data_IF_679920054034
#
_entry.id   IF_679920054034
#
_cell.length_a   1.000
_cell.length_b   1.000
_cell.length_c   1.000
_cell.angle_alpha   90.00
_cell.angle_beta   90.00
_cell.angle_gamma   90.00
#
_symmetry.space_group_name_H-M   'P 1'
#
loop_
_entity.id
_entity.type
_entity.pdbx_description
1 polymer ?
#
# COMPACT_ATOMS: atom_id res chain seq x y z
N UNK A 1 -112.48 45.61 40.95
CA UNK A 1 -113.88 45.32 40.95
C UNK A 1 -113.76 45.91 39.29
N UNK A 2 -114.33 44.87 38.42
CA UNK A 2 -114.93 45.29 37.11
C UNK A 2 -114.80 46.56 36.17
N UNK A 3 -114.89 45.80 35.02
CA UNK A 3 -115.02 45.78 33.46
C UNK A 3 -113.76 47.35 33.01
N UNK A 4 -112.90 46.83 31.54
CA UNK A 4 -113.28 46.18 30.31
C UNK A 4 -113.82 46.97 29.02
N UNK A 5 -112.71 47.88 28.54
CA UNK A 5 -112.50 47.49 26.98
C UNK A 5 -113.79 47.75 25.56
N UNK A 6 -113.51 48.03 24.44
CA UNK A 6 -112.49 47.62 23.56
C UNK A 6 -112.78 48.39 21.90
N UNK A 7 -111.76 48.12 21.12
CA UNK A 7 -111.36 47.74 19.76
C UNK A 7 -111.62 49.23 18.64
N UNK A 8 -110.70 49.38 17.38
CA UNK A 8 -110.02 48.28 17.01
C UNK A 8 -109.11 49.09 15.59
N UNK A 9 -108.27 48.54 14.90
CA UNK A 9 -106.90 48.42 13.88
C UNK A 9 -107.08 49.68 13.06
N UNK A 10 -106.33 49.63 12.23
CA UNK A 10 -105.27 49.01 11.53
C UNK A 10 -104.25 50.31 10.75
N UNK A 11 -102.67 49.21 10.14
CA UNK A 11 -101.99 49.41 9.20
C UNK A 11 -100.81 50.88 9.55
N UNK A 12 -99.63 50.39 10.05
CA UNK A 12 -98.65 50.38 9.61
C UNK A 12 -98.17 50.36 7.65
N UNK A 13 -96.57 51.19 8.11
CA UNK A 13 -95.14 51.29 7.77
C UNK A 13 -95.33 52.22 6.08
N UNK A 14 -95.32 53.69 6.33
CA UNK A 14 -94.26 54.31 5.66
C UNK A 14 -92.84 55.00 5.97
N UNK A 15 -92.87 54.95 7.39
CA UNK A 15 -91.82 55.35 7.86
C UNK A 15 -90.52 54.63 8.20
N UNK A 16 -89.75 54.89 6.81
CA UNK A 16 -88.26 54.26 6.55
C UNK A 16 -87.02 55.10 6.06
N UNK A 17 -86.70 55.71 6.70
CA UNK A 17 -85.13 56.10 6.28
C UNK A 17 -84.73 56.85 5.26
N UNK A 18 -84.49 58.16 5.49
CA UNK A 18 -83.58 58.93 4.61
C UNK A 18 -82.56 60.03 5.36
N UNK A 19 -81.38 58.67 5.45
CA UNK A 19 -79.78 59.49 5.78
C UNK A 19 -79.65 60.28 4.79
N UNK A 20 -79.28 61.53 5.32
CA UNK A 20 -78.48 62.77 4.73
C UNK A 20 -77.51 62.11 3.72
N UNK A 21 -77.50 62.30 2.68
CA UNK A 21 -76.64 62.01 1.49
C UNK A 21 -75.46 62.40 1.50
N UNK A 22 -74.78 63.16 2.18
CA UNK A 22 -73.17 63.25 2.40
C UNK A 22 -72.91 62.81 3.46
N UNK A 23 -73.52 62.09 4.60
CA UNK A 23 -73.02 60.64 5.19
C UNK A 23 -72.86 59.40 4.62
N UNK A 24 -73.54 59.21 3.68
CA UNK A 24 -73.69 58.25 2.73
C UNK A 24 -72.85 57.86 1.86
N UNK A 25 -72.09 59.52 1.20
CA UNK A 25 -71.19 59.33 0.14
C UNK A 25 -69.97 59.08 1.18
N UNK A 26 -69.78 59.97 2.18
CA UNK A 26 -68.44 59.81 3.02
C UNK A 26 -67.90 58.18 3.61
N UNK A 27 -69.19 57.79 3.64
CA UNK A 27 -69.70 56.26 4.39
C UNK A 27 -69.07 55.35 3.17
N UNK A 28 -69.46 55.31 1.98
CA UNK A 28 -69.28 54.74 0.67
C UNK A 28 -67.78 55.03 0.42
N UNK A 29 -67.03 56.14 0.52
CA UNK A 29 -65.39 56.78 0.23
C UNK A 29 -64.85 55.40 1.24
N UNK A 30 -64.85 55.84 2.46
CA UNK A 30 -64.53 54.97 3.75
C UNK A 30 -64.88 53.51 3.09
N UNK A 31 -65.78 53.04 3.09
CA UNK A 31 -65.73 51.90 2.73
C UNK A 31 -64.74 51.11 1.28
N UNK A 32 -64.51 51.94 0.63
CA UNK A 32 -64.00 51.85 -0.46
C UNK A 32 -62.20 52.12 -0.37
N UNK A 33 -61.83 52.80 0.66
CA UNK A 33 -60.56 53.16 0.77
C UNK A 33 -60.11 51.85 2.14
N UNK A 34 -60.67 51.24 2.75
CA UNK A 34 -61.15 50.14 3.49
C UNK A 34 -61.01 49.25 2.92
N UNK A 35 -61.36 49.17 1.43
CA UNK A 35 -61.45 47.73 0.53
C UNK A 35 -59.96 47.90 -0.07
N UNK A 36 -59.43 48.78 -0.47
CA UNK A 36 -58.22 49.33 -1.09
C UNK A 36 -56.93 48.62 0.08
N UNK A 37 -57.69 48.74 1.15
CA UNK A 37 -56.63 49.02 2.33
C UNK A 37 -56.38 47.41 2.54
N UNK A 38 -57.29 46.54 2.96
CA UNK A 38 -57.60 45.15 2.60
C UNK A 38 -56.91 44.20 1.30
N UNK A 39 -57.10 44.86 0.08
CA UNK A 39 -56.64 44.21 -1.19
C UNK A 39 -55.25 44.43 -0.64
N UNK A 40 -54.64 45.92 -0.45
CA UNK A 40 -53.17 46.01 -0.20
C UNK A 40 -52.76 45.22 0.79
N UNK A 41 -53.21 44.99 1.76
CA UNK A 41 -52.56 44.25 2.79
C UNK A 41 -52.41 42.99 2.61
N UNK A 42 -53.61 42.03 1.88
CA UNK A 42 -53.61 40.56 1.19
C UNK A 42 -52.56 40.81 0.54
N UNK A 43 -52.25 41.32 -0.57
CA UNK A 43 -51.40 41.03 -1.31
C UNK A 43 -50.06 41.13 -0.85
N UNK A 44 -49.49 41.93 0.19
CA UNK A 44 -48.17 42.15 1.14
C UNK A 44 -48.16 41.19 2.49
N UNK A 45 -49.45 40.19 3.04
CA UNK A 45 -49.23 38.87 3.16
C UNK A 45 -49.00 37.72 2.50
N UNK A 46 -49.28 37.91 1.19
CA UNK A 46 -49.30 36.74 -0.09
C UNK A 46 -47.93 37.36 -0.70
N UNK A 47 -47.25 38.22 -0.52
CA UNK A 47 -45.80 38.67 -0.80
C UNK A 47 -44.56 37.86 0.24
N UNK A 48 -45.18 38.18 1.49
CA UNK A 48 -44.17 37.76 2.46
C UNK A 48 -44.27 36.14 2.62
N UNK A 49 -45.80 35.46 2.65
CA UNK A 49 -46.10 34.16 2.13
C UNK A 49 -44.40 33.39 1.30
N UNK A 50 -44.84 34.27 0.43
CA UNK A 50 -44.36 33.65 -0.83
C UNK A 50 -43.02 33.62 -0.37
N UNK A 51 -42.23 35.19 0.22
CA UNK A 51 -40.87 35.06 0.75
C UNK A 51 -40.21 33.99 1.58
N UNK A 52 -41.14 33.65 2.92
CA UNK A 52 -41.07 32.73 3.48
C UNK A 52 -41.02 31.57 3.02
N UNK A 53 -41.73 31.09 2.15
CA UNK A 53 -41.59 29.71 1.22
C UNK A 53 -40.12 29.58 0.54
N UNK A 54 -40.01 30.28 0.16
CA UNK A 54 -38.77 30.54 -0.93
C UNK A 54 -36.88 30.83 0.53
N UNK A 55 -37.14 31.28 1.78
CA UNK A 55 -36.24 31.30 2.45
C UNK A 55 -36.07 29.91 2.95
N UNK A 56 -37.37 29.00 3.24
CA UNK A 56 -37.76 28.06 4.35
C UNK A 56 -36.76 26.78 3.06
N UNK A 57 -36.94 26.80 1.75
CA UNK A 57 -36.37 26.21 0.78
C UNK A 57 -34.91 26.24 0.81
N UNK A 58 -34.50 27.32 0.23
CA UNK A 58 -33.44 27.81 0.74
C UNK A 58 -32.23 27.25 2.09
N UNK A 59 -32.99 27.04 2.94
CA UNK A 59 -32.33 26.84 4.42
C UNK A 59 -32.71 25.54 3.72
N UNK A 60 -33.43 24.62 3.93
CA UNK A 60 -33.44 23.00 3.64
C UNK A 60 -31.69 22.97 2.75
N UNK A 61 -32.10 23.32 1.54
CA UNK A 61 -30.88 23.45 0.62
C UNK A 61 -29.45 23.59 1.28
N UNK A 62 -29.35 24.44 1.78
CA UNK A 62 -28.42 24.98 2.83
C UNK A 62 -27.65 24.05 3.87
N UNK A 63 -28.90 23.84 4.06
CA UNK A 63 -28.75 22.42 5.24
C UNK A 63 -28.21 20.74 4.80
N UNK A 64 -29.04 20.69 3.72
CA UNK A 64 -28.25 19.51 2.92
C UNK A 64 -26.87 19.30 2.24
N UNK A 65 -26.65 20.72 1.52
CA UNK A 65 -25.77 20.95 1.58
C UNK A 65 -24.28 20.99 2.28
N UNK A 66 -24.55 21.38 3.55
CA UNK A 66 -23.95 21.68 4.81
C UNK A 66 -23.56 20.41 5.42
N UNK A 67 -24.71 19.41 5.32
CA UNK A 67 -24.56 17.83 5.81
C UNK A 67 -23.71 16.62 4.52
N UNK A 68 -23.59 17.43 3.47
CA UNK A 68 -22.61 16.87 2.06
C UNK A 68 -21.36 17.07 2.34
N UNK A 69 -21.33 18.51 2.71
CA UNK A 69 -19.82 18.78 2.57
C UNK A 69 -19.53 18.00 4.27
N UNK A 70 -20.08 18.19 5.21
CA UNK A 70 -19.63 17.57 6.62
C UNK A 70 -19.31 16.14 6.21
N UNK A 71 -19.92 15.53 5.42
CA UNK A 71 -19.67 14.16 5.18
C UNK A 71 -18.95 13.95 4.48
N UNK A 72 -18.59 14.75 3.66
CA UNK A 72 -17.46 14.51 2.68
C UNK A 72 -15.87 14.60 3.31
N UNK A 73 -15.83 15.78 4.34
CA UNK A 73 -14.94 16.18 5.02
C UNK A 73 -14.62 15.12 5.76
N UNK A 74 -15.68 14.52 6.53
CA UNK A 74 -14.99 13.20 7.71
C UNK A 74 -14.75 11.94 6.62
N UNK A 75 -15.02 11.56 5.51
CA UNK A 75 -14.94 10.86 4.68
C UNK A 75 -13.07 10.76 4.44
N UNK A 76 -12.71 12.19 3.45
CA UNK A 76 -11.52 12.78 3.30
C UNK A 76 -10.47 12.36 4.86
N UNK A 77 -10.94 13.28 5.98
CA UNK A 77 -10.18 13.07 7.26
C UNK A 77 -9.86 11.49 7.44
N UNK A 78 -10.88 10.57 7.26
CA UNK A 78 -10.33 8.99 7.28
C UNK A 78 -9.50 8.66 6.31
N UNK A 79 -9.60 8.70 4.65
CA UNK A 79 -9.00 8.70 3.63
C UNK A 79 -7.18 9.51 3.95
N UNK A 80 -7.04 10.41 4.08
CA UNK A 80 -5.89 10.64 4.63
C UNK A 80 -5.37 9.78 6.01
N UNK A 81 -6.07 9.33 6.65
CA UNK A 81 -5.19 8.88 8.25
C UNK A 81 -4.94 7.61 7.55
N UNK A 82 -5.77 6.64 6.80
CA UNK A 82 -5.46 5.62 6.37
C UNK A 82 -4.33 5.54 5.50
N UNK A 83 -4.35 6.45 4.63
CA UNK A 83 -3.18 6.60 3.76
C UNK A 83 -2.16 7.04 4.40
N UNK A 84 -1.83 8.25 5.66
CA UNK A 84 -0.87 8.53 6.46
C UNK A 84 0.23 6.90 7.11
N UNK A 85 -1.10 6.02 7.41
CA UNK A 85 -0.39 4.79 7.87
C UNK A 85 0.17 4.06 7.01
N UNK A 86 -0.56 3.84 5.75
CA UNK A 86 -0.10 2.76 4.99
C UNK A 86 1.36 3.96 4.23
N UNK A 87 1.82 4.91 3.78
CA UNK A 87 2.97 5.69 4.15
C UNK A 87 4.00 4.91 5.11
N UNK A 88 3.59 5.07 6.07
CA UNK A 88 4.23 4.55 7.34
C UNK A 88 4.87 3.03 7.52
N UNK A 89 4.32 2.27 6.92
CA UNK A 89 3.79 0.80 6.64
C UNK A 89 5.14 0.70 5.88
N UNK A 90 4.75 1.17 4.71
CA UNK A 90 5.34 1.04 3.24
C UNK A 90 7.05 1.42 3.87
N UNK A 91 7.37 2.71 4.56
CA UNK A 91 8.87 3.54 4.86
C UNK A 91 9.38 2.60 6.28
N UNK A 92 8.52 1.72 6.75
CA UNK A 92 9.12 0.78 7.83
C UNK A 92 9.54 -0.40 6.96
N UNK A 93 8.87 -0.71 5.75
CA UNK A 93 8.97 -2.30 5.36
C UNK A 93 10.13 -2.13 4.00
N UNK A 94 10.34 -0.67 4.03
CA UNK A 94 11.76 -0.41 3.24
C UNK A 94 12.78 -0.46 3.59
N UNK A 95 12.10 0.07 4.92
CA UNK A 95 13.71 0.38 5.53
C UNK A 95 14.30 -1.07 5.92
N UNK A 96 13.24 -2.29 6.82
CA UNK A 96 13.71 -3.59 6.76
C UNK A 96 14.45 -3.94 5.67
N UNK A 97 13.58 -3.69 4.00
CA UNK A 97 14.25 -4.42 3.36
C UNK A 97 15.40 -4.07 2.92
N UNK A 98 15.71 -2.77 2.76
CA UNK A 98 17.10 -2.31 2.52
C UNK A 98 18.41 -2.30 3.92
N UNK A 99 17.82 -2.96 4.85
CA UNK A 99 18.86 -3.39 5.88
C UNK A 99 19.26 -5.05 5.02
N UNK A 100 18.10 -5.72 5.53
CA UNK A 100 18.48 -7.02 4.69
C UNK A 100 19.42 -7.07 3.40
N UNK A 101 18.87 -6.25 2.57
CA UNK A 101 19.70 -6.30 0.98
C UNK A 101 21.55 -5.88 1.73
N UNK A 102 21.33 -5.01 2.16
CA UNK A 102 22.62 -4.59 2.52
C UNK A 102 23.46 -5.34 2.93
N UNK A 103 22.85 -6.10 3.78
CA UNK A 103 23.58 -7.55 4.60
C UNK A 103 23.86 -8.65 4.14
N UNK A 104 22.90 -8.81 3.22
CA UNK A 104 22.93 -10.01 2.43
C UNK A 104 24.12 -9.61 0.84
N UNK A 105 24.29 -7.90 0.54
CA UNK A 105 25.30 -7.91 -0.49
C UNK A 105 26.79 -7.89 0.47
N UNK A 106 26.92 -7.81 1.64
CA UNK A 106 27.90 -7.32 2.73
C UNK A 106 28.85 -9.17 3.17
N UNK A 107 27.42 -10.15 3.18
CA UNK A 107 27.69 -11.45 2.95
C UNK A 107 28.29 -12.32 1.93
N UNK A 108 27.56 -11.35 0.66
CA UNK A 108 27.94 -12.12 -0.74
C UNK A 108 29.75 -11.89 -0.90
N UNK A 109 29.93 -10.23 -0.87
CA UNK A 109 30.93 -9.85 -0.67
C UNK A 109 32.16 -10.34 0.10
N UNK A 110 31.63 -11.11 1.39
CA UNK A 110 32.96 -11.95 2.09
C UNK A 110 32.91 -13.33 1.62
N UNK A 111 31.81 -14.20 1.09
CA UNK A 111 31.74 -15.34 0.42
C UNK A 111 32.64 -15.41 -0.90
N UNK A 112 32.68 -14.16 -1.77
CA UNK A 112 33.29 -13.97 -3.07
C UNK A 112 34.64 -13.70 -2.68
N UNK A 113 35.00 -12.83 -1.39
CA UNK A 113 36.19 -12.38 -1.28
C UNK A 113 37.23 -14.74 -0.42
N UNK A 114 36.42 -15.30 0.26
CA UNK A 114 36.52 -16.27 0.77
C UNK A 114 36.75 -17.52 -0.82
N UNK A 115 36.06 -17.38 -1.61
CA UNK A 115 36.18 -18.22 -2.69
C UNK A 115 37.62 -18.04 -3.88
N UNK A 116 37.43 -16.76 -3.65
CA UNK A 116 38.65 -16.05 -4.63
C UNK A 116 39.93 -16.53 -3.88
N UNK A 117 40.16 -16.48 -2.41
CA UNK A 117 41.32 -17.08 -1.94
C UNK A 117 41.45 -18.30 -2.13
N UNK A 118 40.53 -19.18 -1.80
CA UNK A 118 40.31 -20.72 -2.09
C UNK A 118 40.48 -21.00 -3.13
N UNK A 119 40.40 -20.53 -4.34
CA UNK A 119 40.86 -20.62 -5.44
C UNK A 119 42.25 -20.54 -6.01
N UNK A 120 42.82 -19.23 -5.32
CA UNK A 120 43.88 -18.57 -5.38
C UNK A 120 45.17 -19.64 -4.38
N UNK A 121 44.66 -20.30 -3.49
CA UNK A 121 45.37 -21.20 -2.42
C UNK A 121 45.40 -23.08 -3.47
N UNK A 122 43.80 -23.38 -4.27
CA UNK A 122 43.77 -24.25 -4.71
C UNK A 122 44.82 -24.62 -6.01
N UNK A 123 45.35 -23.10 -6.66
CA UNK A 123 45.43 -23.06 -8.01
C UNK A 123 47.17 -22.97 -7.51
N UNK A 124 47.77 -22.71 -6.71
CA UNK A 124 48.77 -22.26 -6.32
C UNK A 124 49.36 -24.29 -5.64
N UNK A 125 48.94 -24.90 -4.71
CA UNK A 125 48.36 -26.31 -4.55
C UNK A 125 48.81 -26.99 -6.16
N UNK A 126 48.24 -26.93 -6.78
CA UNK A 126 48.12 -27.51 -8.35
C UNK A 126 49.27 -26.97 -9.31
N UNK A 127 49.72 -26.03 -8.86
CA UNK A 127 51.09 -25.74 -9.46
C UNK A 127 52.05 -26.26 -8.90
N UNK A 128 52.42 -26.27 -7.39
CA UNK A 128 53.59 -27.00 -6.89
C UNK A 128 53.57 -28.94 -7.07
N UNK A 129 52.14 -29.14 -7.31
CA UNK A 129 51.76 -31.09 -7.37
C UNK A 129 52.69 -30.90 -9.01
N UNK A 130 52.17 -30.05 -10.04
CA UNK A 130 52.45 -30.18 -11.19
C UNK A 130 54.10 -30.41 -11.59
N UNK A 131 54.54 -29.38 -10.73
CA UNK A 131 56.00 -28.92 -10.94
C UNK A 131 57.13 -30.32 -10.79
N UNK A 132 56.43 -31.51 -9.41
CA UNK A 132 56.80 -31.86 -8.30
C UNK A 132 56.90 -32.93 -9.37
N UNK A 133 56.03 -33.05 -10.09
CA UNK A 133 55.85 -34.39 -10.97
C UNK A 133 55.68 -33.99 -12.60
N UNK A 134 56.53 -33.17 -12.94
CA UNK A 134 56.98 -32.83 -14.40
C UNK A 134 57.70 -34.21 -15.02
N UNK A 135 58.14 -34.77 -14.29
CA UNK A 135 58.69 -36.21 -14.77
C UNK A 135 58.38 -36.79 -15.02
N UNK A 136 56.82 -37.22 -14.89
CA UNK A 136 56.07 -38.35 -15.52
C UNK A 136 55.31 -38.22 -16.68
N UNK A 137 54.62 -39.17 -17.39
CA UNK A 137 54.55 -38.82 -18.79
C UNK A 137 53.05 -38.59 -18.34
N UNK A 138 52.52 -37.70 -18.59
CA UNK A 138 50.95 -37.04 -19.10
C UNK A 138 49.88 -38.36 -19.15
N UNK A 139 50.23 -39.72 -20.39
CA UNK A 139 49.39 -40.88 -19.57
C UNK A 139 49.42 -41.06 -18.63
N UNK A 140 50.43 -41.34 -17.66
CA UNK A 140 50.41 -42.00 -16.72
C UNK A 140 50.04 -40.86 -15.32
N UNK A 141 50.20 -39.54 -15.54
CA UNK A 141 50.28 -38.95 -14.51
C UNK A 141 49.65 -37.53 -14.82
N UNK A 142 48.33 -37.13 -13.90
CA UNK A 142 47.62 -36.23 -14.89
C UNK A 142 47.14 -35.28 -13.09
N UNK A 143 47.29 -33.98 -13.07
CA UNK A 143 47.00 -33.13 -12.36
C UNK A 143 45.88 -32.04 -12.65
N UNK A 144 44.63 -32.27 -12.07
CA UNK A 144 43.90 -30.90 -12.47
C UNK A 144 43.22 -30.15 -11.37
N UNK A 145 42.78 -29.25 -11.36
CA UNK A 145 42.11 -28.61 -10.33
C UNK A 145 40.40 -28.40 -10.88
N UNK A 146 39.60 -28.48 -9.83
CA UNK A 146 38.47 -28.62 -10.16
C UNK A 146 37.28 -27.97 -8.50
N UNK A 147 36.53 -27.31 -8.61
CA UNK A 147 35.77 -26.73 -7.58
C UNK A 147 36.80 -26.46 -6.57
N UNK A 148 37.66 -25.53 -6.41
CA UNK A 148 39.19 -25.41 -5.79
C UNK A 148 39.88 -26.51 -4.97
N UNK A 149 39.36 -27.58 -5.71
CA UNK A 149 39.86 -28.83 -5.37
C UNK A 149 40.86 -29.52 -6.51
N UNK A 150 42.09 -30.05 -5.98
CA UNK A 150 43.42 -30.81 -6.53
C UNK A 150 42.77 -32.26 -6.56
N UNK A 151 42.90 -32.85 -8.17
CA UNK A 151 42.71 -33.75 -8.46
C UNK A 151 43.55 -34.39 -8.93
N UNK A 152 44.63 -35.10 -8.61
CA UNK A 152 45.84 -36.23 -9.08
C UNK A 152 45.31 -37.64 -9.26
N UNK A 153 45.64 -37.37 -10.53
CA UNK A 153 45.36 -39.15 -11.16
C UNK A 153 46.16 -39.88 -11.45
N UNK A 154 46.31 -40.63 -10.81
CA UNK A 154 47.89 -41.95 -11.57
C UNK A 154 47.44 -43.00 -12.37
N UNK A 155 48.05 -43.36 -13.39
CA UNK A 155 47.79 -44.28 -13.79
C UNK A 155 48.06 -46.10 -13.33
N UNK A 156 47.04 -47.60 -13.31
CA UNK A 156 47.69 -48.53 -12.98
C UNK A 156 48.98 -48.64 -12.82
N UNK A 157 49.24 -49.07 -14.51
CA UNK A 157 50.73 -49.13 -15.05
C UNK A 157 51.97 -48.64 -14.49
N UNK A 158 51.36 -47.22 -14.21
CA UNK A 158 52.70 -46.45 -13.54
C UNK A 158 53.03 -47.01 -11.67
N UNK A 159 51.51 -47.47 -11.43
CA UNK A 159 51.76 -47.93 -9.81
C UNK A 159 51.82 -49.32 -9.46
N UNK A 160 51.32 -50.02 -10.72
CA UNK A 160 51.44 -51.48 -10.36
C UNK A 160 51.51 -52.37 -11.24
N UNK A 161 52.67 -53.66 -11.27
CA UNK A 161 52.70 -54.46 -12.32
C UNK A 161 51.56 -55.59 -13.05
N UNK A 162 51.06 -55.47 -13.65
CA UNK A 162 50.10 -56.89 -13.80
C UNK A 162 50.09 -57.94 -13.03
N UNK A 163 48.50 -58.03 -12.67
CA UNK A 163 48.34 -58.94 -11.53
C UNK A 163 48.73 -58.87 -10.12
N UNK A 164 49.12 -57.58 -10.04
CA UNK A 164 49.97 -57.32 -8.68
C UNK A 164 49.61 -56.14 -8.14
N UNK A 165 49.23 -56.19 -6.73
CA UNK A 165 48.77 -55.06 -5.67
C UNK A 165 50.12 -54.29 -5.19
N UNK A 166 51.33 -54.82 -5.47
CA UNK A 166 52.71 -54.23 -4.98
C UNK A 166 52.71 -52.92 -5.76
N UNK A 167 53.02 -51.78 -5.05
CA UNK A 167 53.41 -50.81 -5.82
C UNK A 167 55.14 -51.32 -6.33
N UNK A 168 55.02 -50.74 -7.45
CA UNK A 168 56.48 -50.92 -8.24
C UNK A 168 57.19 -49.81 -7.74
N UNK A 169 58.94 -49.75 -7.98
CA UNK A 169 59.77 -48.58 -7.63
C UNK A 169 59.59 -47.30 -8.82
N UNK A 170 58.64 -46.73 -9.52
CA UNK A 170 58.56 -46.32 -10.13
C UNK A 170 56.78 -45.24 -9.68
N UNK A 171 56.16 -45.95 -9.32
CA UNK A 171 55.12 -45.65 -8.54
C UNK A 171 55.48 -45.50 -6.80
N UNK A 172 56.40 -45.36 -6.15
CA UNK A 172 56.60 -45.26 -5.48
C UNK A 172 57.43 -44.06 -5.48
N UNK A 173 58.51 -43.65 -6.26
CA UNK A 173 59.30 -42.63 -6.50
C UNK A 173 57.69 -41.39 -7.10
N UNK A 174 57.15 -41.60 -7.73
CA UNK A 174 55.72 -40.97 -8.09
C UNK A 174 55.29 -40.42 -6.43
N UNK A 175 54.85 -41.51 -5.65
CA UNK A 175 54.00 -41.18 -4.45
C UNK A 175 55.07 -40.30 -3.69
N UNK A 176 56.35 -40.30 -3.28
CA UNK A 176 56.89 -39.93 -2.64
C UNK A 176 57.12 -38.73 -2.90
N UNK A 177 57.34 -37.83 -4.42
CA UNK A 177 57.24 -36.80 -4.52
C UNK A 177 55.91 -36.17 -4.20
N UNK A 178 54.66 -36.50 -4.57
CA UNK A 178 53.83 -36.16 -4.06
C UNK A 178 53.44 -36.01 -2.29
N UNK A 179 54.57 -36.67 -1.73
CA UNK A 179 54.23 -36.45 -0.29
C UNK A 179 54.95 -35.45 -0.09
N UNK A 180 56.42 -35.12 -0.88
CA UNK A 180 56.87 -34.05 -0.71
C UNK A 180 56.35 -32.50 -0.58
N UNK A 181 55.21 -32.83 -1.88
CA UNK A 181 54.35 -31.44 -1.64
C UNK A 181 53.04 -31.34 -0.87
N UNK A 182 52.71 -32.49 -0.58
CA UNK A 182 51.58 -32.52 0.60
C UNK A 182 52.41 -32.28 2.00
N UNK A 183 53.76 -33.05 2.49
CA UNK A 183 54.11 -32.19 4.23
C UNK A 183 54.65 -30.75 4.26
N UNK A 184 54.72 -30.30 2.88
CA UNK A 184 54.78 -28.55 2.94
C UNK A 184 53.41 -27.85 2.97
N UNK A 185 52.47 -28.49 2.71
CA UNK A 185 50.92 -27.86 2.78
C UNK A 185 49.91 -28.35 4.04
N UNK A 186 51.10 -28.58 5.16
CA UNK A 186 49.49 -29.63 5.90
C UNK A 186 48.00 -29.33 5.96
N UNK A 187 47.20 -28.50 5.39
CA UNK A 187 46.23 -27.60 5.78
C UNK A 187 45.07 -28.25 4.92
N UNK A 188 45.43 -29.37 3.95
CA UNK A 188 45.09 -29.97 2.93
C UNK A 188 44.74 -31.10 3.32
N UNK A 189 43.22 -31.41 3.38
CA UNK A 189 42.48 -32.77 3.56
C UNK A 189 42.79 -33.23 2.57
N UNK A 190 43.27 -34.97 2.78
CA UNK A 190 43.66 -35.81 1.05
C UNK A 190 42.69 -37.25 0.88
N UNK A 191 41.86 -37.09 -0.18
CA UNK A 191 41.15 -38.79 -0.25
C UNK A 191 41.90 -39.31 -1.15
N UNK A 192 41.97 -40.70 -1.15
CA UNK A 192 42.14 -41.27 -1.53
C UNK A 192 41.18 -42.66 -2.28
N UNK A 193 41.13 -42.34 -3.49
CA UNK A 193 39.86 -43.44 -4.42
C UNK A 193 40.59 -44.04 -4.97
N UNK A 194 40.25 -45.53 -5.43
CA UNK A 194 40.94 -46.40 -6.37
C UNK A 194 39.36 -46.83 -7.28
N UNK A 195 39.99 -46.62 -8.70
CA UNK A 195 38.39 -47.40 -9.67
C UNK A 195 39.50 -48.52 -10.51
N UNK A 196 38.39 -49.14 -10.65
CA UNK A 196 38.62 -50.24 -11.34
C UNK A 196 38.25 -50.61 -12.92
#
# INVERSE_FOLDING_TARGET
MKRIIPFMAASILLFSSCVAKRVLKRSRAETAALRQDSTRLANQVNDLQANVSTLNSKVGNLNNQNNQLSNQNSQLGQKAATQADQLNQTANQLNQTKETVQQQQQRLQQLQSLLAQQRLQSEALRSKMAEALKGFNSNDLSVTQKNGKVYVRLSENLLFPSGSAVVNPKGIDALAKLAAVLNLNNDVAVNIEGHT
#
